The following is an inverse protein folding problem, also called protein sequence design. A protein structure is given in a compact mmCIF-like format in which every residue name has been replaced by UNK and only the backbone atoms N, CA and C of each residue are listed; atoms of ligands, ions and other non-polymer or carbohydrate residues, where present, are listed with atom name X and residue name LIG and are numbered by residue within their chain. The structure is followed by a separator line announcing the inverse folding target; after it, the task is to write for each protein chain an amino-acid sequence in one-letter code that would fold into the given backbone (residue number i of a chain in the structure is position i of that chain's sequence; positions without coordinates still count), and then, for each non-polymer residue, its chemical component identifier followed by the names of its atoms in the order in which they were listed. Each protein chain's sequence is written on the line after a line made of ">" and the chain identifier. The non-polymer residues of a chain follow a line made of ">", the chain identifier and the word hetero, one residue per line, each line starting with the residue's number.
data_IF_925800659767
#
_entry.id   IF_925800659767
#
_cell.length_a   1.000
_cell.length_b   1.000
_cell.length_c   1.000
_cell.angle_alpha   90.00
_cell.angle_beta   90.00
_cell.angle_gamma   90.00
#
_symmetry.space_group_name_H-M   'P 1'
#
loop_
_entity.id
_entity.type
_entity.pdbx_description
1 polymer ?
#
# COMPACT_ATOMS: atom_id res chain seq x y z
N UNK A 1 15.98 19.79 30.69
CA UNK A 1 15.13 18.58 29.47
C UNK A 1 15.91 18.98 28.28
N UNK A 2 16.26 17.59 27.99
CA UNK A 2 17.11 17.15 26.78
C UNK A 2 16.11 17.05 25.36
N UNK A 3 15.41 18.16 24.66
CA UNK A 3 14.89 17.46 23.28
C UNK A 3 15.65 16.90 21.82
N UNK A 4 15.32 15.78 21.54
CA UNK A 4 16.36 15.01 20.65
C UNK A 4 15.58 15.70 19.30
N UNK A 5 15.96 15.93 18.45
CA UNK A 5 15.38 16.58 17.03
C UNK A 5 15.71 15.84 16.31
N UNK A 6 14.81 14.52 15.55
CA UNK A 6 15.67 13.82 14.35
C UNK A 6 15.23 14.54 13.38
N UNK A 7 15.40 13.82 12.13
CA UNK A 7 14.98 14.05 10.69
C UNK A 7 13.72 12.98 10.61
N UNK A 8 12.72 13.44 9.79
CA UNK A 8 11.48 12.87 9.26
C UNK A 8 11.77 11.41 8.61
N UNK A 9 11.53 10.63 9.02
CA UNK A 9 11.94 8.91 8.29
C UNK A 9 11.35 9.20 6.91
N UNK A 10 11.98 9.55 5.54
CA UNK A 10 11.11 9.81 4.79
C UNK A 10 10.81 8.29 3.84
N UNK A 11 9.09 8.14 3.77
CA UNK A 11 8.76 7.33 3.37
C UNK A 11 9.22 6.60 1.75
N UNK A 12 10.10 6.01 1.35
CA UNK A 12 10.00 5.18 0.13
C UNK A 12 8.80 4.58 -0.56
N UNK A 13 8.62 5.28 -1.67
CA UNK A 13 7.70 4.31 -2.44
C UNK A 13 6.57 5.58 -2.70
N UNK A 14 5.72 4.79 -3.87
CA UNK A 14 4.57 5.84 -4.61
C UNK A 14 3.75 5.84 -3.21
N UNK A 15 2.48 6.84 -2.97
CA UNK A 15 1.29 6.79 -2.48
C UNK A 15 0.59 5.58 -2.58
N UNK A 16 -0.07 5.09 -1.14
CA UNK A 16 -0.96 4.05 -1.35
C UNK A 16 -2.11 4.64 -1.07
N UNK A 17 -3.01 4.33 -2.00
CA UNK A 17 -4.95 5.02 -1.65
C UNK A 17 -4.96 4.33 -0.61
N UNK A 18 -5.86 5.54 0.04
CA UNK A 18 -6.90 5.04 1.45
C UNK A 18 -8.14 4.45 1.14
N UNK A 19 -8.46 4.69 -0.15
CA UNK A 19 -9.91 4.31 -0.50
C UNK A 19 -9.66 2.97 -1.17
N UNK A 20 -9.17 2.82 -2.14
CA UNK A 20 -9.01 1.16 -3.16
C UNK A 20 -7.65 0.54 -2.33
N UNK A 21 -7.05 1.07 -1.80
CA UNK A 21 -5.40 0.33 -1.21
C UNK A 21 -4.07 0.15 -2.65
N UNK A 22 -5.17 0.83 -3.73
CA UNK A 22 -3.95 0.82 -4.92
C UNK A 22 -2.48 1.63 -4.91
N UNK A 23 -1.77 1.80 -5.46
CA UNK A 23 -0.66 2.64 -5.42
C UNK A 23 -0.88 3.93 -6.78
N UNK A 24 -0.30 4.99 -7.04
CA UNK A 24 -0.08 5.89 -7.50
C UNK A 24 -1.56 6.68 -7.53
N UNK A 25 -2.68 6.26 -7.18
CA UNK A 25 -3.55 7.30 -7.34
C UNK A 25 -3.69 8.17 -5.53
N UNK A 26 -4.07 9.08 -5.40
CA UNK A 26 -4.55 9.93 -4.56
C UNK A 26 -6.04 9.57 -4.18
N UNK A 27 -6.76 9.23 -2.70
CA UNK A 27 -7.94 8.73 -2.58
C UNK A 27 -8.54 9.99 -2.95
N UNK A 28 -8.35 11.33 -3.05
CA UNK A 28 -9.13 12.53 -3.09
C UNK A 28 -9.95 12.73 -4.73
N UNK A 29 -9.07 11.41 -5.78
CA UNK A 29 -9.90 11.52 -6.55
C UNK A 29 -10.28 10.13 -7.18
N UNK A 30 -9.88 9.45 -6.19
CA UNK A 30 -10.02 8.00 -6.55
C UNK A 30 -11.82 7.96 -6.75
N UNK A 31 -12.13 6.79 -7.72
CA UNK A 31 -13.42 6.49 -7.60
C UNK A 31 -13.72 5.03 -7.52
N UNK A 32 -12.99 4.50 -7.36
CA UNK A 32 -13.26 2.93 -7.30
C UNK A 32 -13.47 2.19 -6.15
N UNK A 33 -14.39 1.63 -5.58
CA UNK A 33 -15.03 0.92 -4.46
C UNK A 33 -13.83 1.02 -3.15
N UNK A 34 -14.26 1.18 -1.52
CA UNK A 34 -13.74 1.18 -0.77
C UNK A 34 -13.03 -0.08 -1.00
N UNK A 35 -11.68 -0.66 -0.29
CA UNK A 35 -11.12 -1.95 0.09
C UNK A 35 -10.59 -1.30 1.58
N UNK A 36 -10.65 -2.24 2.50
CA UNK A 36 -10.38 -2.66 3.67
C UNK A 36 -8.82 -3.03 3.97
N UNK A 37 -7.92 -2.51 4.36
CA UNK A 37 -6.67 -2.60 4.60
C UNK A 37 -6.14 -3.83 5.39
N UNK A 38 -7.05 -4.03 6.08
CA UNK A 38 -7.27 -5.52 7.29
C UNK A 38 -7.60 -6.62 6.19
N UNK A 39 -8.75 -7.08 5.60
CA UNK A 39 -9.33 -7.91 5.45
C UNK A 39 -10.13 -8.01 3.79
N UNK A 40 -9.27 -7.10 3.06
CA UNK A 40 -9.96 -6.79 1.58
C UNK A 40 -10.92 -6.90 1.57
N UNK A 41 -12.29 -6.79 2.20
CA UNK A 41 -13.72 -6.56 2.30
C UNK A 41 -13.59 -4.64 1.34
N UNK A 42 -15.21 -4.88 0.64
CA UNK A 42 -15.11 -3.78 0.32
C UNK A 42 -16.36 -2.73 1.44
N UNK A 43 -15.04 -2.00 1.81
CA UNK A 43 -15.72 -1.14 3.61
C UNK A 43 -14.55 -0.64 3.57
N UNK A 44 -14.67 0.69 4.51
CA UNK A 44 -13.75 1.21 4.69
C UNK A 44 -12.74 0.55 5.73
N UNK A 45 -11.53 0.42 6.20
CA UNK A 45 -11.16 0.47 7.50
C UNK A 45 -11.54 0.66 8.78
N UNK A 46 -12.48 1.24 8.74
CA UNK A 46 -13.17 2.06 9.98
C UNK A 46 -14.64 1.04 10.29
N UNK A 47 -14.81 0.57 9.35
CA UNK A 47 -16.24 -0.27 9.36
C UNK A 47 -15.81 -1.95 9.89
N UNK A 48 -14.53 -1.80 9.95
CA UNK A 48 -14.27 -3.59 9.79
C UNK A 48 -14.40 -3.97 11.40
N UNK A 49 -15.45 -4.76 11.57
CA UNK A 49 -16.00 -5.59 12.62
C UNK A 49 -14.44 -6.77 13.03
N UNK A 50 -12.91 -7.00 12.10
CA UNK A 50 -11.84 -7.72 12.31
C UNK A 50 -10.91 -6.98 13.29
N UNK A 51 -10.55 -7.79 14.64
CA UNK A 51 -9.30 -7.15 15.14
C UNK A 51 -8.05 -7.81 14.39
N UNK A 52 -7.16 -6.75 14.73
CA UNK A 52 -5.73 -6.86 14.51
C UNK A 52 -5.28 -8.95 14.61
N UNK A 53 -5.68 -9.44 15.77
CA UNK A 53 -5.07 -10.91 15.59
C UNK A 53 -6.16 -11.35 14.56
N UNK A 54 -7.21 -11.16 14.03
CA UNK A 54 -7.77 -11.60 13.39
C UNK A 54 -6.82 -11.78 11.49
N UNK A 55 -6.97 -12.88 10.96
CA UNK A 55 -6.14 -13.10 9.49
C UNK A 55 -6.47 -12.11 8.65
N UNK A 56 -5.04 -11.38 8.69
CA UNK A 56 -4.78 -10.21 7.87
C UNK A 56 -5.10 -10.64 5.99
N UNK A 57 -5.92 -9.94 5.10
CA UNK A 57 -5.86 -10.55 3.92
C UNK A 57 -5.57 -9.13 2.80
N UNK A 58 -4.03 -8.78 2.40
CA UNK A 58 -3.67 -8.21 1.43
C UNK A 58 -4.74 -7.90 0.28
N UNK A 59 -5.65 -7.20 0.16
CA UNK A 59 -6.29 -6.51 -1.27
C UNK A 59 -5.77 -6.76 -2.36
N UNK A 60 -4.06 -6.61 -2.08
CA UNK A 60 -3.00 -6.58 -3.28
C UNK A 60 -2.74 -8.18 -3.60
N UNK A 61 -2.40 -8.58 -3.16
CA UNK A 61 -1.71 -9.62 -3.23
C UNK A 61 -2.27 -11.39 -2.86
N UNK A 62 -3.52 -10.97 -2.20
CA UNK A 62 -4.00 -12.18 -1.19
C UNK A 62 -3.54 -12.78 -0.42
N UNK A 63 -1.96 -12.56 0.08
CA UNK A 63 -1.12 -12.77 1.14
C UNK A 63 -2.28 -12.76 2.78
N UNK A 64 -1.71 -13.51 3.52
CA UNK A 64 -1.62 -13.35 5.26
C UNK A 64 -0.82 -11.90 5.72
N UNK A 65 -1.50 -10.97 5.00
CA UNK A 65 -0.66 -9.37 5.94
C UNK A 65 -1.89 -8.41 5.49
N UNK A 66 -1.66 -7.02 6.00
CA UNK A 66 -2.50 -5.74 5.61
C UNK A 66 -1.86 -5.70 4.34
N UNK A 67 -2.76 -4.94 3.51
CA UNK A 67 -1.97 -3.75 2.28
C UNK A 67 -1.06 -3.14 1.92
N UNK A 68 -0.75 -2.58 3.40
CA UNK A 68 0.07 -1.86 3.77
C UNK A 68 1.67 -2.31 3.96
N UNK A 69 1.64 -3.32 4.30
CA UNK A 69 3.06 -4.29 4.55
C UNK A 69 4.07 -4.10 3.50
N UNK A 70 5.75 -3.15 4.03
CA UNK A 70 6.06 -2.86 3.13
C UNK A 70 6.55 -4.11 2.22
N UNK A 71 7.07 -5.30 2.83
CA UNK A 71 7.56 -6.40 1.98
C UNK A 71 6.21 -7.04 1.11
N UNK A 72 5.14 -6.45 0.69
CA UNK A 72 4.31 -6.78 -0.04
C UNK A 72 4.83 -7.57 -0.89
N UNK A 73 4.67 -8.17 -2.04
CA UNK A 73 5.12 -8.30 -3.74
C UNK A 73 4.62 -7.73 -4.04
N UNK A 74 3.20 -6.85 -4.32
CA UNK A 74 2.90 -6.14 -4.96
C UNK A 74 3.04 -4.35 -4.46
N UNK A 75 3.84 -4.16 -3.75
CA UNK A 75 4.45 -3.15 -3.64
C UNK A 75 5.17 -2.81 -4.22
N UNK A 76 5.26 -1.53 -5.27
CA UNK A 76 5.91 -0.67 -6.23
C UNK A 76 7.08 -0.44 -5.73
N UNK A 77 7.53 -0.53 -4.25
CA UNK A 77 8.76 0.20 -4.04
C UNK A 77 9.96 -1.23 -3.70
N UNK A 78 9.40 -2.18 -3.86
CA UNK A 78 10.05 -4.00 -4.35
C UNK A 78 10.30 -3.76 -5.32
N UNK A 79 9.69 -3.76 -6.11
CA UNK A 79 9.77 -3.70 -7.85
C UNK A 79 10.51 -2.22 -8.49
N UNK A 80 11.89 -2.29 -8.08
CA UNK A 80 12.04 -1.33 -8.53
C UNK A 80 12.44 -1.12 -9.96
N UNK A 81 12.12 -0.13 -11.14
CA UNK A 81 11.56 -0.11 -12.70
C UNK A 81 12.81 -0.61 -13.25
N UNK A 82 12.84 -2.17 -13.62
CA UNK A 82 13.66 -2.44 -14.99
C UNK A 82 14.13 -0.85 -15.34
N UNK A 83 15.48 -0.86 -15.41
CA UNK A 83 16.25 0.41 -16.34
C UNK A 83 15.49 -0.02 -18.18
N UNK A 84 14.88 0.80 -18.50
CA UNK A 84 14.38 0.81 -20.13
C UNK A 84 15.80 -0.07 -20.63
N UNK A 85 15.23 -1.25 -21.17
CA UNK A 85 16.08 -1.97 -22.59
C UNK A 85 16.21 -0.70 -23.00
N UNK A 86 16.81 -0.39 -24.15
CA UNK A 86 16.77 0.77 -25.18
C UNK A 86 16.26 -0.07 -26.47
N UNK A 87 15.22 0.07 -26.96
CA UNK A 87 14.36 -0.50 -27.98
C UNK A 87 15.50 -1.15 -28.77
N UNK A 88 15.43 -2.24 -29.34
CA UNK A 88 16.40 -2.98 -30.46
C UNK A 88 15.52 -2.25 -31.76
N UNK A 89 16.53 -1.56 -33.11
CA UNK A 89 15.80 -1.19 -34.06
C UNK A 89 15.96 -1.94 -35.01
N UNK A 90 15.06 -2.23 -36.01
CA UNK A 90 14.85 -3.73 -36.85
C UNK A 90 15.72 -4.23 -37.23
#
# INVERSE_FOLDING_TARGET
>A
MEVKIEALRKKYGPPQCFRCQGFFDSSTICTRAPRCVKCAGDHFPQDCKKTIEALLKCCLCKGEHSASYLKCPRNPANHPPKSKQPANPP
#
